data_IF_617202245384
#
_entry.id   IF_617202245384
#
_cell.length_a   1.000
_cell.length_b   1.000
_cell.length_c   1.000
_cell.angle_alpha   90.00
_cell.angle_beta   90.00
_cell.angle_gamma   90.00
#
_symmetry.space_group_name_H-M   'P 1'
#
loop_
_entity.id
_entity.type
_entity.pdbx_description
1 polymer ?
#
# COMPACT_ATOMS: atom_id res chain seq x y z
N UNK A 1 16.75 1.61 2.57
CA UNK A 1 16.81 2.60 3.63
C UNK A 1 15.49 2.20 4.77
N UNK A 2 16.08 2.11 6.34
CA UNK A 2 15.01 1.99 7.01
C UNK A 2 15.27 3.35 8.27
N UNK A 3 14.01 4.06 7.58
CA UNK A 3 14.04 5.18 8.53
C UNK A 3 12.84 5.02 9.77
N UNK A 4 13.60 6.01 10.77
CA UNK A 4 12.74 5.41 11.92
C UNK A 4 12.42 6.98 12.50
N UNK A 5 10.97 7.26 12.29
CA UNK A 5 10.25 8.59 12.74
C UNK A 5 10.15 8.32 14.36
N UNK A 6 10.22 9.80 15.04
CA UNK A 6 10.08 9.72 16.13
C UNK A 6 9.21 11.12 16.63
N UNK A 7 7.94 11.36 17.15
CA UNK A 7 6.99 12.14 17.21
C UNK A 7 7.03 12.53 19.19
N UNK A 8 7.64 13.45 19.58
CA UNK A 8 7.70 13.92 21.11
C UNK A 8 7.09 15.16 21.01
N UNK A 9 5.82 15.07 22.15
CA UNK A 9 5.06 16.11 22.16
C UNK A 9 5.43 16.59 23.89
N UNK A 10 6.12 17.78 24.12
CA UNK A 10 5.75 18.31 25.27
C UNK A 10 4.74 18.70 26.41
N UNK A 11 4.77 19.04 27.08
CA UNK A 11 4.19 19.83 28.04
C UNK A 11 3.54 21.21 28.17
N UNK A 12 4.46 21.80 26.57
CA UNK A 12 3.77 23.33 26.31
C UNK A 12 3.42 23.05 25.08
N UNK A 13 3.12 21.49 24.75
CA UNK A 13 2.43 21.59 22.97
C UNK A 13 3.22 21.96 22.33
N UNK A 14 5.02 21.67 22.32
CA UNK A 14 5.57 21.75 21.44
C UNK A 14 6.00 20.28 20.76
N UNK A 15 5.45 20.26 19.53
CA UNK A 15 5.37 19.11 18.77
C UNK A 15 7.11 18.73 18.26
N UNK A 16 8.00 17.81 18.27
CA UNK A 16 9.20 17.61 17.69
C UNK A 16 9.36 16.51 17.11
N UNK A 17 9.40 16.20 15.63
CA UNK A 17 9.55 15.26 14.52
C UNK A 17 10.82 15.11 14.17
N UNK A 18 11.15 13.63 14.31
CA UNK A 18 12.82 13.60 14.06
C UNK A 18 12.43 12.10 13.35
N UNK A 19 13.15 12.95 12.03
CA UNK A 19 13.26 11.62 11.29
C UNK A 19 14.93 10.92 11.43
N UNK A 20 15.05 9.97 11.50
CA UNK A 20 16.54 9.27 11.33
C UNK A 20 16.21 7.84 10.50
N UNK A 21 17.83 8.05 9.77
CA UNK A 21 18.16 6.90 8.87
C UNK A 21 19.09 5.72 9.89
N UNK A 22 18.30 4.67 9.90
CA UNK A 22 19.34 4.14 11.08
C UNK A 22 20.10 2.88 10.44
N UNK A 23 20.07 3.17 8.92
CA UNK A 23 21.62 2.59 8.55
C UNK A 23 22.37 3.37 8.79
N UNK A 24 22.41 4.93 8.01
CA UNK A 24 23.60 5.76 8.35
C UNK A 24 23.83 6.54 9.57
N UNK A 25 22.57 6.43 10.33
CA UNK A 25 22.90 7.11 11.90
C UNK A 25 22.40 8.84 11.38
N UNK A 26 21.86 9.18 10.26
CA UNK A 26 21.79 10.34 10.07
C UNK A 26 20.37 11.25 10.46
N UNK A 27 19.97 11.85 11.00
CA UNK A 27 18.98 12.38 11.46
C UNK A 27 18.65 13.86 10.84
N UNK A 28 17.06 14.30 10.94
CA UNK A 28 17.05 15.24 10.78
C UNK A 28 15.62 15.66 11.81
N UNK A 29 15.66 16.95 11.80
CA UNK A 29 14.19 17.39 13.06
C UNK A 29 13.31 18.47 12.55
N UNK A 30 12.49 18.20 12.96
CA UNK A 30 11.31 19.78 12.99
C UNK A 30 10.85 20.20 13.77
N UNK A 31 10.76 21.19 14.40
CA UNK A 31 9.65 21.61 15.73
C UNK A 31 8.69 22.38 15.28
N UNK A 32 7.94 22.15 15.65
CA UNK A 32 6.34 22.81 15.38
C UNK A 32 5.73 23.35 16.96
N UNK A 33 5.87 24.23 17.32
CA UNK A 33 5.24 25.27 18.32
C UNK A 33 3.86 25.67 18.27
N UNK A 34 3.14 25.54 19.11
CA UNK A 34 2.04 25.79 19.36
C UNK A 34 1.30 27.29 19.09
N UNK A 35 1.41 28.13 18.28
CA UNK A 35 1.41 29.13 17.62
C UNK A 35 -0.11 29.27 17.48
N UNK A 36 -1.29 28.90 18.71
CA UNK A 36 -2.59 29.57 17.86
C UNK A 36 -3.35 29.70 16.75
N UNK A 37 -3.67 28.77 15.96
CA UNK A 37 -4.07 28.63 15.18
C UNK A 37 -5.77 28.32 14.94
N UNK A 38 -6.36 27.67 15.53
CA UNK A 38 -7.32 27.15 15.75
C UNK A 38 -8.04 27.49 16.66
N UNK A 39 -9.26 28.35 17.11
CA UNK A 39 -9.97 27.81 18.09
C UNK A 39 -10.72 26.93 18.52
N UNK A 40 -11.08 26.84 19.99
CA UNK A 40 -11.72 25.70 20.55
C UNK A 40 -12.83 24.93 19.52
N UNK A 41 -13.51 26.20 19.06
CA UNK A 41 -15.01 26.01 18.06
C UNK A 41 -14.31 25.55 16.49
N UNK A 42 -13.11 25.90 15.89
CA UNK A 42 -12.82 25.04 15.09
C UNK A 42 -12.54 23.77 15.60
N UNK A 43 -11.73 23.22 16.68
CA UNK A 43 -11.28 22.30 16.68
C UNK A 43 -12.34 21.17 17.40
N UNK A 44 -13.60 21.62 17.56
CA UNK A 44 -14.97 20.93 17.95
C UNK A 44 -15.35 20.54 16.64
N UNK A 45 -15.91 21.56 15.72
CA UNK A 45 -16.42 21.62 14.15
C UNK A 45 -15.11 20.54 13.31
N UNK A 46 -14.01 20.15 13.52
CA UNK A 46 -12.95 19.34 12.72
C UNK A 46 -13.24 17.91 13.12
N UNK A 47 -13.79 17.95 15.05
CA UNK A 47 -14.05 16.64 14.99
C UNK A 47 -15.45 15.84 15.05
N UNK A 48 -16.44 16.89 15.05
CA UNK A 48 -17.23 16.49 13.96
C UNK A 48 -17.72 15.80 12.82
N UNK A 49 -16.82 16.96 11.95
CA UNK A 49 -16.44 16.78 10.27
C UNK A 49 -15.49 15.14 10.30
N UNK A 50 -14.82 15.04 10.61
CA UNK A 50 -13.97 13.90 10.63
C UNK A 50 -14.50 12.69 11.09
N UNK A 51 -16.08 13.09 11.84
CA UNK A 51 -16.81 11.62 12.46
C UNK A 51 -17.97 11.39 11.33
N UNK A 52 -18.29 12.23 10.49
CA UNK A 52 -19.07 12.10 10.13
C UNK A 52 -18.74 11.63 8.45
N UNK A 53 -17.11 11.40 8.22
CA UNK A 53 -16.70 11.00 6.79
C UNK A 53 -15.89 9.71 7.50
N UNK A 54 -15.79 9.46 8.88
CA UNK A 54 -14.75 8.60 9.13
C UNK A 54 -14.89 7.06 8.20
N UNK A 55 -16.37 6.55 7.26
CA UNK A 55 -16.82 5.68 7.23
C UNK A 55 -16.17 5.94 5.38
N UNK A 56 -16.27 7.02 5.30
CA UNK A 56 -15.92 7.24 3.81
C UNK A 56 -14.13 7.30 3.68
N UNK A 57 -14.01 7.68 4.65
CA UNK A 57 -12.30 7.53 4.73
C UNK A 57 -11.82 6.11 4.63
N UNK A 58 -12.73 5.52 5.41
CA UNK A 58 -12.08 4.10 5.67
C UNK A 58 -12.43 3.14 4.26
N UNK A 59 -13.70 3.59 3.85
CA UNK A 59 -13.86 2.99 2.30
C UNK A 59 -12.93 3.31 1.71
N UNK A 60 -12.17 4.84 0.89
CA UNK A 60 -10.94 5.03 0.39
C UNK A 60 -9.75 4.70 1.22
N UNK A 61 -9.64 4.38 2.28
CA UNK A 61 -8.35 3.58 2.98
C UNK A 61 -8.18 2.22 2.27
N UNK A 62 -9.51 1.26 2.50
CA UNK A 62 -9.39 -0.07 2.20
C UNK A 62 -9.03 -0.12 0.84
N UNK A 63 -9.40 0.89 -0.53
CA UNK A 63 -9.47 0.94 -1.77
C UNK A 63 -8.09 0.88 -2.15
N UNK A 64 -7.17 2.18 -1.30
CA UNK A 64 -5.60 2.27 -1.30
C UNK A 64 -4.85 1.24 -0.78
N UNK A 65 -5.24 0.79 0.14
CA UNK A 65 -4.39 -0.77 0.89
C UNK A 65 -4.65 -1.99 -0.35
N UNK A 66 -5.40 -2.16 -0.54
CA UNK A 66 -5.95 -3.25 -1.36
C UNK A 66 -5.06 -3.14 -2.54
N UNK A 67 -5.19 -1.63 -3.51
CA UNK A 67 -4.40 -1.24 -4.28
C UNK A 67 -2.54 -1.66 -4.00
N UNK A 68 -2.36 -0.98 -2.87
CA UNK A 68 -0.64 -1.26 -2.41
C UNK A 68 -0.33 -2.49 -2.20
N UNK A 69 -1.21 -3.66 -2.02
CA UNK A 69 -1.32 -5.17 -1.84
C UNK A 69 -1.40 -5.93 -2.73
N UNK A 70 -1.74 -5.57 -3.97
CA UNK A 70 -1.82 -5.85 -5.30
C UNK A 70 -0.83 -5.80 -6.21
N UNK A 71 -0.23 -4.14 -5.91
CA UNK A 71 1.03 -3.70 -6.69
C UNK A 71 2.29 -4.51 -6.34
N UNK A 72 2.03 -5.08 -5.16
CA UNK A 72 3.29 -5.77 -4.42
C UNK A 72 3.32 -6.53 -4.96
N UNK A 73 2.06 -7.39 -4.88
CA UNK A 73 1.75 -8.83 -5.31
C UNK A 73 2.58 -9.32 -6.90
N UNK A 74 1.84 -8.27 -7.69
CA UNK A 74 2.30 -8.20 -9.20
C UNK A 74 3.80 -7.94 -9.01
N UNK A 75 4.57 -6.92 -9.10
CA UNK A 75 5.97 -7.21 -8.66
C UNK A 75 6.42 -8.05 -8.31
N UNK A 76 6.08 -8.59 -7.02
CA UNK A 76 6.50 -9.99 -6.71
C UNK A 76 6.49 -11.49 -7.85
N UNK A 77 5.28 -11.24 -8.75
CA UNK A 77 4.62 -12.30 -9.46
C UNK A 77 5.98 -12.14 -10.89
N UNK A 78 5.77 -10.58 -11.02
CA UNK A 78 6.80 -10.32 -12.67
C UNK A 78 8.26 -10.62 -12.26
N UNK A 79 8.75 -10.66 -11.40
CA UNK A 79 10.45 -10.38 -11.26
C UNK A 79 10.50 -12.02 -10.81
N UNK A 80 9.37 -13.48 -10.55
CA UNK A 80 9.39 -14.02 -10.19
C UNK A 80 9.21 -15.29 -11.78
N UNK A 81 8.48 -14.66 -12.52
CA UNK A 81 8.33 -14.86 -14.38
C UNK A 81 9.45 -15.05 -15.22
N UNK A 82 9.87 -13.78 -14.78
CA UNK A 82 11.15 -12.79 -15.38
C UNK A 82 12.52 -13.28 -15.14
N UNK A 83 12.70 -15.10 -13.99
CA UNK A 83 13.32 -15.06 -13.87
C UNK A 83 13.90 -16.50 -15.06
N UNK A 84 15.15 -16.69 -15.43
CA UNK A 84 15.04 -17.56 -16.29
C UNK A 84 14.99 -19.28 -16.26
N UNK A 85 15.30 -19.15 -14.64
CA UNK A 85 15.18 -20.92 -14.36
C UNK A 85 13.60 -20.93 -13.59
N UNK A 86 13.01 -19.89 -13.85
CA UNK A 86 11.37 -20.32 -13.77
C UNK A 86 10.90 -20.34 -14.70
N UNK A 87 11.23 -19.31 -15.67
CA UNK A 87 10.58 -19.59 -16.89
C UNK A 87 11.03 -20.52 -17.72
N UNK A 88 11.66 -20.84 -17.49
CA UNK A 88 12.12 -22.24 -18.56
C UNK A 88 11.41 -23.16 -18.38
N UNK A 89 11.14 -23.28 -16.90
CA UNK A 89 10.05 -24.60 -16.40
C UNK A 89 8.69 -24.61 -16.17
N UNK A 90 8.31 -23.16 -16.51
CA UNK A 90 6.95 -23.13 -16.86
C UNK A 90 6.15 -23.54 -17.90
N UNK A 91 5.03 -24.09 -17.63
CA UNK A 91 3.98 -24.89 -18.64
C UNK A 91 3.74 -23.68 -19.65
N UNK A 92 3.28 -23.44 -21.14
CA UNK A 92 2.97 -22.41 -21.47
C UNK A 92 1.54 -22.18 -21.15
N UNK A 93 0.36 -23.32 -20.57
CA UNK A 93 -1.12 -22.36 -19.94
C UNK A 93 -0.82 -22.28 -19.01
N UNK A 94 -0.23 -22.48 -18.58
CA UNK A 94 0.38 -21.51 -16.58
C UNK A 94 0.93 -19.98 -17.01
N UNK A 95 1.99 -19.83 -18.07
CA UNK A 95 2.18 -18.76 -18.10
C UNK A 95 1.26 -17.87 -18.82
N UNK A 96 0.21 -18.36 -19.63
CA UNK A 96 -0.54 -17.53 -20.38
C UNK A 96 -2.05 -17.47 -19.20
N UNK A 97 -1.90 -18.23 -17.94
CA UNK A 97 -2.96 -17.50 -16.94
C UNK A 97 -2.61 -16.77 -15.86
N UNK A 98 -1.22 -16.93 -15.93
CA UNK A 98 -0.20 -15.96 -15.25
C UNK A 98 -0.54 -14.25 -16.05
N UNK A 99 0.00 -14.33 -17.14
CA UNK A 99 -0.20 -12.58 -17.75
C UNK A 99 -1.66 -12.41 -18.05
N UNK A 100 -2.36 -13.40 -18.32
CA UNK A 100 -4.11 -12.88 -18.42
C UNK A 100 -4.35 -12.29 -17.08
N UNK A 101 -3.93 -12.80 -15.65
CA UNK A 101 -4.07 -12.54 -14.23
C UNK A 101 -3.60 -11.13 -14.09
N UNK A 102 -2.37 -10.82 -14.23
CA UNK A 102 -1.26 -9.91 -14.39
C UNK A 102 -2.22 -8.61 -15.32
N UNK A 103 -2.68 -8.91 -16.48
CA UNK A 103 -3.24 -7.95 -17.68
C UNK A 103 -4.49 -7.30 -16.56
N UNK A 104 -5.60 -7.99 -16.30
CA UNK A 104 -6.40 -8.07 -15.38
C UNK A 104 -6.22 -6.81 -14.19
N UNK A 105 -4.94 -7.10 -13.69
CA UNK A 105 -4.57 -6.62 -11.86
C UNK A 105 -4.11 -5.32 -12.41
N UNK A 106 -3.27 -5.31 -13.54
CA UNK A 106 -2.77 -3.98 -13.90
C UNK A 106 -4.28 -3.32 -14.32
N UNK A 107 -4.76 -3.29 -15.03
CA UNK A 107 -6.54 -2.69 -15.90
C UNK A 107 -6.75 -1.87 -14.43
N UNK A 108 -7.51 -3.13 -13.52
CA UNK A 108 -7.59 -2.47 -11.91
C UNK A 108 -7.18 -1.30 -11.26
N UNK A 109 -5.59 -1.56 -11.66
CA UNK A 109 -4.74 -0.68 -10.28
C UNK A 109 -4.82 0.63 -11.49
N UNK A 110 -5.12 1.25 -12.78
CA UNK A 110 -5.04 1.69 -13.30
C UNK A 110 -6.39 2.53 -13.15
N UNK A 111 -7.42 2.55 -12.35
CA UNK A 111 -8.51 3.10 -11.90
C UNK A 111 -8.36 3.92 -10.98
N UNK A 112 -9.18 5.02 -11.24
CA UNK A 112 -9.49 6.10 -10.36
C UNK A 112 -9.26 5.29 -9.01
N UNK A 113 -9.40 6.20 -7.57
CA UNK A 113 -9.53 5.98 -6.60
C UNK A 113 -11.17 6.34 -6.37
N UNK A 114 -12.00 6.72 -6.96
CA UNK A 114 -13.15 6.98 -7.25
C UNK A 114 -13.89 5.95 -7.74
N UNK A 115 -13.15 5.16 -8.97
CA UNK A 115 -14.17 3.96 -9.43
C UNK A 115 -13.64 2.77 -9.18
N UNK A 116 -12.15 2.59 -8.44
CA UNK A 116 -11.83 1.75 -7.79
C UNK A 116 -12.95 1.07 -6.26
N UNK A 117 -12.91 -0.73 -6.85
CA UNK A 117 -13.60 -1.09 -5.15
C UNK A 117 -12.18 -2.12 -4.69
N UNK A 118 -12.05 -2.21 -3.53
CA UNK A 118 -11.10 -2.99 -2.70
C UNK A 118 -11.67 -3.90 -2.83
N UNK A 119 -12.65 -4.70 -2.76
CA UNK A 119 -13.07 -5.96 -3.31
C UNK A 119 -13.00 -6.38 -4.61
N UNK A 120 -12.79 -5.73 -5.71
CA UNK A 120 -12.20 -5.95 -7.18
C UNK A 120 -10.90 -6.51 -6.90
N UNK A 121 -9.80 -5.30 -6.37
CA UNK A 121 -8.94 -5.04 -6.33
C UNK A 121 -8.11 -6.66 -5.42
N UNK A 122 -8.81 -7.01 -4.42
CA UNK A 122 -8.58 -7.72 -3.44
C UNK A 122 -8.56 -9.46 -4.27
N UNK A 123 -9.98 -9.52 -4.88
CA UNK A 123 -10.31 -10.42 -6.32
C UNK A 123 -9.53 -10.81 -7.39
N UNK A 124 -9.03 -9.53 -7.83
CA UNK A 124 -7.42 -9.72 -8.47
C UNK A 124 -6.52 -10.07 -8.26
N UNK A 125 -6.14 -10.05 -7.12
CA UNK A 125 -4.90 -9.97 -5.81
C UNK A 125 -4.89 -11.82 -5.94
N UNK A 126 -6.13 -12.25 -5.59
CA UNK A 126 -6.72 -13.21 -4.91
C UNK A 126 -6.32 -14.55 -6.21
N UNK A 127 -6.89 -14.00 -7.22
CA UNK A 127 -6.47 -14.95 -8.70
C UNK A 127 -5.78 -14.91 -9.39
N UNK A 128 -4.29 -14.10 -9.55
CA UNK A 128 -3.34 -13.96 -9.34
C UNK A 128 -2.31 -14.88 -8.82
N UNK A 129 -2.98 -14.95 -7.61
CA UNK A 129 -2.33 -15.76 -6.31
C UNK A 129 -2.37 -17.06 -6.48
N UNK A 130 -3.52 -17.73 -6.79
CA UNK A 130 -4.46 -18.77 -7.30
C UNK A 130 -3.53 -19.21 -8.61
N UNK A 131 -3.40 -18.51 -9.40
CA UNK A 131 -2.09 -18.93 -11.15
C UNK A 131 -1.24 -19.35 -10.60
N UNK A 132 0.04 -17.97 -9.81
CA UNK A 132 0.83 -17.98 -9.25
C UNK A 132 1.47 -19.47 -8.77
N UNK A 133 0.04 -19.71 -7.92
CA UNK A 133 0.25 -21.03 -7.11
C UNK A 133 0.46 -22.14 -7.29
N UNK A 134 -0.55 -22.40 -8.42
CA UNK A 134 -0.53 -23.37 -9.08
C UNK A 134 0.78 -23.64 -10.01
N UNK A 135 1.31 -22.32 -10.92
CA UNK A 135 2.29 -22.44 -11.87
C UNK A 135 3.40 -22.95 -11.21
N UNK A 136 4.17 -22.58 -10.20
CA UNK A 136 5.22 -22.67 -9.06
C UNK A 136 5.09 -24.00 -9.04
N UNK A 137 4.06 -24.66 -8.14
CA UNK A 137 3.85 -25.75 -7.95
C UNK A 137 4.32 -27.02 -8.97
N UNK A 138 4.15 -26.63 -10.75
CA UNK A 138 5.01 -27.62 -11.48
C UNK A 138 6.30 -26.89 -11.42
N UNK A 139 6.22 -26.19 -11.22
CA UNK A 139 8.24 -25.62 -11.58
C UNK A 139 9.04 -26.56 -10.03
N UNK A 140 8.13 -26.42 -9.23
CA UNK A 140 9.04 -26.89 -8.09
C UNK A 140 8.76 -28.52 -7.90
N UNK A 141 8.00 -29.11 -8.39
CA UNK A 141 7.86 -30.60 -8.35
C UNK A 141 8.51 -31.23 -8.94
#
# INVERSE_FOLDING_TARGET
>A
PELLCTFDLDANGILKVTAQDKTTGRKADVTISNSTRLSAADIERMVEDAAKNAESDKEREAVVQAKQDLESYVYQVENNISDPNVNMKLRRGDREAIETALAEAMELMELSAEDAQADDLKAAQSKLKRASTRAFAHVYS
#
